data_IF_812351555265
#
_entry.id   IF_812351555265
#
_cell.length_a   1.000
_cell.length_b   1.000
_cell.length_c   1.000
_cell.angle_alpha   90.00
_cell.angle_beta   90.00
_cell.angle_gamma   90.00
#
_symmetry.space_group_name_H-M   'P 1'
#
loop_
_entity.id
_entity.type
_entity.pdbx_description
1 polymer ?
#
# COMPACT_ATOMS: atom_id res chain seq x y z
N UNK A 1 17.07 -26.14 -35.54
CA UNK A 1 15.98 -25.43 -34.27
C UNK A 1 16.11 -26.06 -33.23
N UNK A 2 16.45 -25.30 -31.70
CA UNK A 2 16.59 -26.38 -30.55
C UNK A 2 15.11 -26.16 -30.42
N UNK A 3 13.65 -26.87 -29.80
CA UNK A 3 13.42 -26.84 -29.37
C UNK A 3 13.52 -26.38 -27.94
N UNK A 4 12.94 -25.05 -27.70
CA UNK A 4 12.97 -24.16 -26.52
C UNK A 4 12.49 -25.35 -25.12
N UNK A 5 12.94 -25.26 -24.10
CA UNK A 5 11.80 -26.71 -23.32
C UNK A 5 10.69 -26.11 -22.79
N UNK A 6 9.33 -26.76 -23.08
CA UNK A 6 8.39 -27.08 -22.38
C UNK A 6 7.76 -25.92 -21.23
N UNK A 7 8.79 -24.53 -21.21
CA UNK A 7 8.92 -23.93 -19.90
C UNK A 7 7.24 -23.36 -19.93
N UNK A 8 6.15 -23.50 -20.37
CA UNK A 8 5.09 -23.21 -20.14
C UNK A 8 3.93 -22.97 -19.19
N UNK A 9 4.19 -24.89 -18.89
CA UNK A 9 3.26 -25.35 -17.89
C UNK A 9 3.53 -25.81 -16.77
N UNK A 10 3.46 -25.21 -15.76
CA UNK A 10 3.45 -25.46 -14.31
C UNK A 10 2.73 -26.62 -14.41
N UNK A 11 2.80 -27.80 -13.74
CA UNK A 11 2.03 -29.05 -13.02
C UNK A 11 1.13 -28.30 -12.36
N UNK A 12 -0.19 -29.11 -12.82
CA UNK A 12 -1.14 -29.00 -11.82
C UNK A 12 -1.01 -29.55 -10.24
N UNK A 13 -0.31 -29.92 -9.80
CA UNK A 13 -0.15 -30.32 -8.60
C UNK A 13 0.63 -28.99 -7.69
N UNK A 14 1.35 -28.07 -8.50
CA UNK A 14 2.20 -27.37 -8.42
C UNK A 14 1.75 -26.12 -8.35
N UNK A 15 1.03 -25.82 -9.63
CA UNK A 15 -0.16 -24.63 -9.22
C UNK A 15 -1.18 -24.63 -8.53
N UNK A 16 -1.86 -25.59 -7.81
CA UNK A 16 -2.85 -26.16 -6.64
C UNK A 16 -1.79 -25.32 -5.03
N UNK A 17 -0.51 -25.60 -5.13
CA UNK A 17 0.24 -25.50 -4.34
C UNK A 17 0.83 -23.95 -4.05
N UNK A 18 0.39 -23.29 -5.23
CA UNK A 18 1.34 -21.99 -5.07
C UNK A 18 0.05 -20.89 -4.82
N UNK A 19 -1.35 -21.59 -5.55
CA UNK A 19 -2.63 -20.93 -5.53
C UNK A 19 -2.62 -20.91 -3.83
N UNK A 20 -2.71 -21.79 -3.24
CA UNK A 20 -3.19 -22.08 -1.73
C UNK A 20 -1.84 -21.23 -1.07
N UNK A 21 -0.63 -20.93 -1.38
CA UNK A 21 0.26 -20.38 -0.94
C UNK A 21 0.10 -18.39 -0.86
N UNK A 22 -0.54 -18.33 -1.82
CA UNK A 22 -0.93 -17.25 -2.12
C UNK A 22 -1.87 -16.54 -1.51
N UNK A 23 -3.07 -18.01 -0.78
CA UNK A 23 -4.61 -17.39 -0.23
C UNK A 23 -3.95 -17.34 0.98
N UNK A 24 -3.14 -18.12 1.39
CA UNK A 24 -2.35 -17.88 2.52
C UNK A 24 -1.57 -16.71 2.98
N UNK A 25 -1.00 -16.58 2.20
CA UNK A 25 -0.11 -14.99 2.28
C UNK A 25 -1.07 -13.88 2.40
N UNK A 26 -2.12 -14.03 1.39
CA UNK A 26 -3.02 -13.02 1.58
C UNK A 26 -3.64 -12.57 3.09
N UNK A 27 -4.38 -13.92 3.50
CA UNK A 27 -5.37 -14.27 4.91
C UNK A 27 -3.90 -13.76 6.15
N UNK A 28 -3.05 -13.98 5.71
CA UNK A 28 -1.78 -13.82 6.77
C UNK A 28 -1.35 -12.27 6.71
N UNK A 29 -1.38 -11.08 5.50
CA UNK A 29 -1.78 -9.99 5.51
C UNK A 29 -2.39 -9.68 6.13
N UNK A 30 -4.20 -9.42 5.82
CA UNK A 30 -5.22 -9.12 6.22
C UNK A 30 -4.90 -9.44 7.87
N UNK A 31 -4.91 -10.36 8.65
CA UNK A 31 -4.91 -10.59 9.96
C UNK A 31 -4.02 -9.25 10.28
N UNK A 32 -2.45 -9.21 9.41
CA UNK A 32 -1.48 -8.27 9.92
C UNK A 32 -2.02 -6.77 9.78
N UNK A 33 -2.53 -6.50 9.43
CA UNK A 33 -3.39 -5.05 9.17
C UNK A 33 -4.52 -4.85 10.02
N UNK A 34 -5.64 -5.93 10.32
CA UNK A 34 -6.57 -5.84 11.48
C UNK A 34 -5.59 -5.68 12.45
N UNK A 35 -4.66 -6.03 13.11
CA UNK A 35 -4.13 -6.35 14.27
C UNK A 35 -3.45 -4.75 14.18
N UNK A 36 -2.90 -4.48 13.28
CA UNK A 36 -2.22 -3.10 12.78
C UNK A 36 -2.96 -2.13 13.40
N UNK A 37 -4.05 -1.97 12.88
CA UNK A 37 -5.01 -1.19 13.06
C UNK A 37 -6.10 -0.76 14.59
N UNK A 38 -6.42 -2.42 14.88
CA UNK A 38 -6.59 -2.19 16.09
C UNK A 38 -5.37 -1.79 18.10
N UNK A 39 -4.27 -2.15 17.32
CA UNK A 39 -2.99 -1.81 17.71
C UNK A 39 -2.91 0.27 17.95
N UNK A 40 -2.94 0.70 16.69
CA UNK A 40 -3.42 1.89 16.76
C UNK A 40 -4.19 2.95 17.15
N UNK A 41 -6.00 1.99 16.99
CA UNK A 41 -6.37 2.38 17.92
C UNK A 41 -6.91 2.43 19.28
N UNK A 42 -5.74 1.97 20.14
CA UNK A 42 -5.17 1.40 21.50
C UNK A 42 -4.32 2.35 21.73
N UNK A 43 -3.76 2.98 20.85
CA UNK A 43 -2.49 3.82 21.38
C UNK A 43 -3.15 5.41 21.74
N UNK A 44 -3.37 5.20 23.09
CA UNK A 44 -4.16 6.71 24.01
C UNK A 44 -3.19 7.86 23.65
N UNK A 45 -3.61 8.95 22.40
CA UNK A 45 -2.95 9.92 21.60
C UNK A 45 -2.92 11.20 22.54
N UNK A 46 -3.75 11.44 24.06
CA UNK A 46 -3.40 12.20 24.88
C UNK A 46 -1.97 12.43 25.46
N UNK A 47 -1.21 11.49 24.75
CA UNK A 47 0.52 11.65 25.91
C UNK A 47 1.20 12.46 24.95
N UNK A 48 0.84 12.64 23.56
CA UNK A 48 1.35 13.23 22.11
C UNK A 48 0.24 13.55 21.21
N UNK A 49 -0.78 14.78 21.44
CA UNK A 49 -1.87 15.00 19.95
C UNK A 49 -1.10 14.59 18.52
N UNK A 50 -0.94 13.55 18.40
CA UNK A 50 -0.96 14.10 16.70
C UNK A 50 -2.02 15.11 15.84
N UNK A 51 -1.00 15.79 15.09
CA UNK A 51 -2.02 16.75 14.03
C UNK A 51 -3.33 16.07 13.30
N UNK A 52 -4.13 16.52 13.51
CA UNK A 52 -5.07 15.82 12.38
C UNK A 52 -4.83 15.52 11.03
N UNK A 53 -3.93 16.56 10.39
CA UNK A 53 -3.09 16.26 9.04
C UNK A 53 -2.21 14.89 8.96
N UNK A 54 -1.66 15.13 10.29
CA UNK A 54 -0.73 13.52 10.60
C UNK A 54 -1.02 12.23 10.63
N UNK A 55 -2.63 12.53 11.41
CA UNK A 55 -3.34 11.11 11.27
C UNK A 55 -3.74 10.99 9.95
N UNK A 56 -4.12 11.75 9.26
CA UNK A 56 -4.97 11.52 8.00
C UNK A 56 -3.59 11.32 6.81
N UNK A 57 -2.42 11.75 7.03
CA UNK A 57 -1.59 10.81 6.20
C UNK A 57 -1.05 9.65 6.82
N UNK A 58 -1.34 9.33 7.65
CA UNK A 58 -0.30 8.08 8.83
C UNK A 58 -1.57 7.03 7.68
N UNK A 59 -3.40 7.46 7.72
CA UNK A 59 -4.26 6.50 7.88
C UNK A 59 -4.01 6.08 5.58
N UNK A 60 -3.82 7.53 5.00
CA UNK A 60 -3.24 6.94 3.82
C UNK A 60 -1.78 6.06 3.00
N UNK A 61 -0.99 6.40 4.12
CA UNK A 61 0.16 5.36 3.89
C UNK A 61 -0.28 3.86 4.19
N UNK A 62 -1.51 3.65 5.02
CA UNK A 62 -2.36 2.38 5.39
C UNK A 62 -2.84 1.98 4.52
N UNK A 63 -3.91 3.50 3.61
CA UNK A 63 -5.02 2.79 2.52
C UNK A 63 -4.33 2.34 1.57
N UNK A 64 -2.43 3.12 0.94
CA UNK A 64 -2.27 2.68 -0.10
C UNK A 64 -1.32 1.03 -0.12
N UNK A 65 -0.96 1.20 1.08
CA UNK A 65 0.22 -0.27 1.55
C UNK A 65 -0.50 -1.29 1.60
N UNK A 66 -2.51 -1.41 1.78
CA UNK A 66 -3.02 -2.13 1.42
C UNK A 66 -3.53 -2.38 0.11
N UNK A 67 -3.73 -0.92 -0.97
CA UNK A 67 -4.56 -1.42 -2.40
C UNK A 67 -2.83 -1.89 -2.94
N UNK A 68 -1.87 -1.78 -2.46
CA UNK A 68 -0.32 -2.23 -3.42
C UNK A 68 -0.50 -3.72 -3.34
N UNK A 69 -0.78 -4.46 -1.74
CA UNK A 69 -0.39 -5.50 -1.37
C UNK A 69 -1.57 -6.17 -2.61
N UNK A 70 -2.88 -5.65 -2.17
CA UNK A 70 -4.09 -6.53 -2.91
C UNK A 70 -3.76 -6.73 -4.69
N UNK A 71 -3.07 -5.37 -5.32
CA UNK A 71 -3.03 -5.47 -6.35
C UNK A 71 -1.61 -7.13 -7.18
N UNK A 72 -1.02 -6.81 -5.78
CA UNK A 72 0.04 -7.73 -6.16
C UNK A 72 -0.50 -8.81 -6.12
N UNK A 73 -1.06 -10.01 -4.93
CA UNK A 73 -1.81 -10.44 -4.78
C UNK A 73 -2.86 -10.80 -6.25
N UNK A 74 -3.46 -9.92 -6.20
CA UNK A 74 -4.13 -10.26 -7.64
C UNK A 74 -3.00 -10.86 -9.21
N UNK A 75 -1.95 -10.03 -8.79
CA UNK A 75 -0.92 -10.22 -10.05
C UNK A 75 -0.70 -11.52 -9.73
N UNK A 76 -0.18 -12.58 -8.77
CA UNK A 76 -0.08 -13.51 -8.61
C UNK A 76 -0.74 -14.48 -9.02
N UNK A 77 -2.53 -14.30 -8.39
CA UNK A 77 -3.18 -15.49 -8.76
C UNK A 77 -3.40 -15.15 -9.88
N UNK A 78 -3.34 -14.28 -11.15
CA UNK A 78 -3.71 -14.20 -11.88
C UNK A 78 -2.45 -15.50 -13.06
N UNK A 79 -1.05 -14.85 -12.56
CA UNK A 79 0.07 -15.73 -12.89
C UNK A 79 0.32 -17.09 -12.70
N UNK A 80 -0.31 -17.20 -11.49
CA UNK A 80 -0.63 -19.06 -11.10
C UNK A 80 -1.73 -19.55 -12.00
N UNK A 81 -2.14 -18.60 -12.70
CA UNK A 81 -3.42 -19.30 -13.89
C UNK A 81 -3.09 -19.09 -15.21
N UNK A 82 -1.54 -18.60 -15.59
CA UNK A 82 -1.02 -18.35 -16.53
C UNK A 82 -0.48 -19.59 -17.40
N UNK A 83 -1.06 -20.39 -18.51
CA UNK A 83 -0.77 -21.28 -19.49
C UNK A 83 0.32 -21.03 -20.47
N UNK A 84 1.24 -20.01 -20.46
CA UNK A 84 1.88 -19.76 -21.21
C UNK A 84 2.60 -18.56 -21.03
N UNK A 85 3.94 -18.37 -21.42
CA UNK A 85 4.50 -16.98 -21.50
C UNK A 85 3.94 -15.74 -22.13
N UNK A 86 3.08 -16.07 -23.01
CA UNK A 86 2.28 -14.82 -23.37
C UNK A 86 1.29 -14.24 -22.53
N UNK A 87 0.50 -15.40 -22.25
CA UNK A 87 -0.43 -14.78 -20.86
C UNK A 87 0.25 -13.83 -19.92
N UNK A 88 1.63 -14.24 -19.16
CA UNK A 88 1.67 -14.05 -18.34
C UNK A 88 2.78 -12.54 -18.69
N UNK A 89 3.43 -12.31 -20.23
CA UNK A 89 3.63 -11.08 -19.94
C UNK A 89 2.52 -9.89 -20.77
N UNK A 90 1.05 -10.20 -20.83
CA UNK A 90 -0.12 -10.03 -21.00
C UNK A 90 -0.27 -8.94 -19.65
N UNK A 91 -0.49 -9.89 -18.60
CA UNK A 91 -0.97 -10.03 -17.53
C UNK A 91 0.54 -8.95 -16.34
N UNK A 92 1.40 -8.78 -16.91
CA UNK A 92 2.47 -8.19 -16.44
C UNK A 92 2.29 -6.49 -17.12
N UNK A 93 2.28 -6.56 -18.34
CA UNK A 93 2.11 -5.02 -19.03
C UNK A 93 0.37 -4.43 -18.63
N UNK A 94 -0.58 -5.48 -18.28
CA UNK A 94 -1.79 -4.68 -17.95
C UNK A 94 -1.50 -3.78 -16.43
N UNK A 95 -0.83 -4.83 -15.61
CA UNK A 95 -0.80 -4.65 -14.20
C UNK A 95 0.36 -3.30 -14.02
N UNK A 96 1.29 -2.89 -14.50
CA UNK A 96 2.28 -1.95 -15.00
C UNK A 96 1.30 -1.01 -15.12
N UNK A 97 0.21 -0.98 -16.48
CA UNK A 97 -0.42 0.11 -17.00
C UNK A 97 -1.39 0.47 -15.42
N UNK A 98 -1.89 -0.40 -15.49
CA UNK A 98 -2.67 0.18 -14.08
C UNK A 98 -2.02 0.62 -12.53
N UNK A 99 -1.12 0.39 -12.54
CA UNK A 99 -0.15 0.55 -11.11
C UNK A 99 0.49 1.81 -11.60
N UNK A 100 0.16 2.35 -12.98
CA UNK A 100 1.04 3.60 -13.19
C UNK A 100 0.30 4.88 -13.10
N UNK A 101 -0.78 4.75 -13.34
CA UNK A 101 -1.88 5.50 -12.57
C UNK A 101 -2.28 5.69 -11.50
N UNK A 102 -2.74 4.32 -10.26
CA UNK A 102 -2.43 4.43 -9.56
C UNK A 102 -1.08 5.20 -8.66
N UNK A 103 -0.51 4.97 -8.77
CA UNK A 103 1.10 5.50 -8.42
C UNK A 103 0.84 7.33 -8.20
N UNK A 104 0.44 7.53 -9.68
CA UNK A 104 0.51 8.77 -9.93
C UNK A 104 -0.52 9.80 -9.19
N UNK A 105 -1.80 9.11 -9.06
CA UNK A 105 -2.68 9.39 -7.51
C UNK A 105 -2.33 9.24 -6.16
N UNK A 106 -1.80 8.14 -6.30
CA UNK A 106 -0.96 8.29 -4.88
C UNK A 106 -0.29 9.30 -4.03
N UNK A 107 0.90 9.42 -5.57
CA UNK A 107 2.17 10.66 -5.32
C UNK A 107 1.06 11.86 -5.00
N UNK A 108 0.45 12.48 -5.97
CA UNK A 108 -0.38 13.72 -5.69
C UNK A 108 -0.91 13.86 -4.28
N UNK A 109 -1.48 12.75 -3.78
CA UNK A 109 -2.59 12.70 -2.45
C UNK A 109 -1.41 12.72 -1.57
N UNK A 110 -0.12 12.19 -1.31
CA UNK A 110 0.89 12.17 -0.54
C UNK A 110 1.80 13.94 -0.47
N UNK A 111 1.91 13.97 -1.42
CA UNK A 111 2.44 15.27 -1.62
C UNK A 111 1.00 16.22 -0.77
N UNK A 112 0.13 16.77 -1.21
CA UNK A 112 -0.84 17.39 -0.93
C UNK A 112 -1.19 16.95 1.04
N UNK A 113 -1.09 15.63 1.07
CA UNK A 113 -1.35 15.71 2.88
C UNK A 113 0.08 16.31 3.46
N UNK A 114 1.24 16.11 2.97
CA UNK A 114 2.85 16.52 3.29
C UNK A 114 3.03 17.66 3.66
N UNK A 115 1.97 18.70 3.05
CA UNK A 115 2.24 19.97 2.41
C UNK A 115 1.12 20.59 3.51
N UNK A 116 0.35 19.75 4.07
CA UNK A 116 -0.86 20.34 5.15
C UNK A 116 -0.23 19.91 6.12
N UNK A 117 0.55 19.03 6.58
CA UNK A 117 1.14 18.82 8.02
C UNK A 117 2.20 19.70 8.13
N UNK A 118 3.32 20.29 6.95
CA UNK A 118 3.70 21.10 6.93
C UNK A 118 3.25 22.66 7.25
N UNK A 119 2.08 22.88 7.19
CA UNK A 119 1.45 24.18 6.84
C UNK A 119 0.49 24.19 8.30
N UNK A 120 -0.12 23.41 8.82
CA UNK A 120 -0.20 23.29 9.93
C UNK A 120 0.88 23.10 10.87
N UNK A 121 2.03 22.64 11.02
CA UNK A 121 3.26 22.80 12.13
C UNK A 121 3.54 24.40 12.15
N UNK A 122 3.89 24.91 10.91
CA UNK A 122 4.32 26.12 11.01
C UNK A 122 3.42 27.56 11.21
N UNK A 123 1.94 27.10 11.27
CA UNK A 123 0.83 27.87 11.40
C UNK A 123 0.68 27.83 13.78
N UNK A 124 0.86 26.79 13.94
CA UNK A 124 1.38 26.52 15.31
C UNK A 124 2.34 27.29 16.12
N UNK A 125 3.50 27.14 15.01
CA UNK A 125 4.62 27.80 15.49
C UNK A 125 4.20 29.30 15.67
N UNK A 126 4.02 30.39 14.70
CA UNK A 126 3.55 31.32 14.66
C UNK A 126 2.47 31.55 15.53
N UNK A 127 1.33 31.18 16.27
CA UNK A 127 0.24 31.08 16.74
C UNK A 127 1.06 31.19 18.37
N UNK A 128 2.12 30.31 18.48
CA UNK A 128 3.07 30.27 20.34
C UNK A 128 3.60 31.49 20.18
N UNK A 129 4.36 31.80 19.08
CA UNK A 129 5.15 32.96 19.24
C UNK A 129 4.45 34.21 19.34
N UNK A 130 3.31 34.59 18.65
CA UNK A 130 1.91 35.45 18.92
C UNK A 130 1.31 35.63 20.59
N UNK A 131 1.26 35.16 20.87
CA UNK A 131 0.70 34.70 21.90
C UNK A 131 1.67 34.50 23.29
N UNK A 132 3.06 34.23 23.16
CA UNK A 132 4.01 34.50 24.21
C UNK A 132 4.39 36.00 24.08
N UNK A 133 4.17 36.94 23.33
CA UNK A 133 4.49 38.38 23.04
C UNK A 133 3.86 39.32 23.79
N UNK A 134 2.33 38.69 24.42
CA UNK A 134 1.74 39.86 24.60
C UNK A 134 1.58 39.75 25.99
N UNK A 135 2.66 39.38 26.99
CA UNK A 135 2.65 39.70 28.20
C UNK A 135 3.96 40.37 28.76
N UNK A 136 3.78 41.80 28.22
CA UNK A 136 4.66 42.85 28.67
C UNK A 136 3.52 44.44 28.75
#
# INVERSE_FOLDING_TARGET
MQEMPKMGEMPEPMRQVVKSSIEQARKAFETFIAASQQAMSNIDTSAAPASHSMKMLNQKIAEFTKANAEANFELATKLADAKDMKDVIELQNQHVRQQMDTFAQQLEELRRLTTEVVTEAASKASTQMTSGGSSY
#
